data_IF_991600519095
#
_entry.id   IF_991600519095
#
_cell.length_a   1.000
_cell.length_b   1.000
_cell.length_c   1.000
_cell.angle_alpha   90.00
_cell.angle_beta   90.00
_cell.angle_gamma   90.00
#
_symmetry.space_group_name_H-M   'P 1'
#
loop_
_entity.id
_entity.type
_entity.pdbx_description
1 polymer ?
#
# COMPACT_ATOMS: atom_id res chain seq x y z
N UNK A 1 31.16 -11.62 -10.05
CA UNK A 1 31.27 -10.98 -11.33
C UNK A 1 29.71 -10.26 -10.88
N UNK A 2 29.47 -8.93 -11.22
CA UNK A 2 28.19 -8.67 -11.42
C UNK A 2 27.19 -8.88 -12.48
N UNK A 3 26.25 -9.42 -12.50
CA UNK A 3 25.68 -9.47 -13.85
C UNK A 3 25.23 -8.47 -14.64
N UNK A 4 25.28 -8.91 -15.98
CA UNK A 4 24.86 -7.77 -16.87
C UNK A 4 23.93 -7.17 -16.81
N UNK A 5 23.50 -5.71 -17.56
CA UNK A 5 22.27 -5.10 -17.57
C UNK A 5 21.22 -5.76 -17.61
N UNK A 6 21.57 -6.74 -18.91
CA UNK A 6 20.33 -7.48 -19.81
C UNK A 6 20.11 -8.26 -18.70
N UNK A 7 20.77 -9.07 -18.53
CA UNK A 7 20.49 -10.33 -17.41
C UNK A 7 19.35 -9.60 -16.11
N UNK A 8 19.62 -8.46 -15.67
CA UNK A 8 18.82 -7.87 -14.99
C UNK A 8 17.37 -7.36 -15.04
N UNK A 9 17.83 -7.08 -15.88
CA UNK A 9 16.04 -6.91 -17.01
C UNK A 9 15.75 -8.09 -17.21
N UNK A 10 16.43 -9.29 -17.76
CA UNK A 10 15.59 -10.46 -18.09
C UNK A 10 15.08 -11.36 -16.29
N UNK A 11 15.62 -11.00 -15.21
CA UNK A 11 15.56 -11.57 -14.45
C UNK A 11 14.28 -10.42 -13.45
N UNK A 12 14.12 -8.78 -13.99
CA UNK A 12 13.13 -8.41 -13.09
C UNK A 12 11.97 -9.10 -14.28
N UNK A 13 11.31 -9.39 -15.03
CA UNK A 13 10.57 -10.03 -16.18
C UNK A 13 10.29 -11.32 -15.79
N UNK A 14 11.07 -12.14 -15.01
CA UNK A 14 10.67 -13.54 -14.97
C UNK A 14 9.88 -13.49 -13.82
N UNK A 15 8.72 -14.74 -14.10
CA UNK A 15 7.47 -14.79 -13.22
C UNK A 15 7.83 -15.63 -12.40
N UNK A 16 8.20 -15.84 -11.37
CA UNK A 16 8.31 -16.92 -10.11
C UNK A 16 7.10 -16.78 -9.00
N UNK A 17 6.98 -17.76 -7.99
CA UNK A 17 5.82 -17.95 -6.45
C UNK A 17 6.67 -17.56 -5.67
N UNK A 18 5.52 -16.95 -4.83
CA UNK A 18 6.12 -16.79 -3.36
C UNK A 18 5.08 -17.29 -2.32
N UNK A 19 5.46 -17.62 -1.22
CA UNK A 19 4.63 -18.76 -0.47
C UNK A 19 3.81 -17.63 0.50
N UNK A 20 2.59 -18.40 0.47
CA UNK A 20 1.66 -16.95 1.04
C UNK A 20 0.90 -18.13 2.20
N UNK A 21 1.49 -17.99 4.06
CA UNK A 21 1.57 -18.94 4.79
C UNK A 21 0.01 -18.13 5.59
N UNK A 22 -0.86 -18.97 5.91
CA UNK A 22 -2.20 -18.00 6.32
C UNK A 22 -2.77 -19.92 7.00
N UNK A 23 -2.53 -20.04 8.13
CA UNK A 23 -3.60 -21.09 8.63
C UNK A 23 -3.65 -20.64 10.46
N UNK A 24 -4.17 -21.97 10.80
CA UNK A 24 -5.20 -21.75 12.33
C UNK A 24 -2.90 -21.73 13.51
N UNK A 25 -2.44 -22.39 12.92
CA UNK A 25 -1.22 -22.44 14.08
C UNK A 25 -0.42 -21.38 13.72
N UNK A 26 -0.43 -20.66 12.92
CA UNK A 26 0.29 -18.79 12.85
C UNK A 26 -0.37 -17.71 13.19
N UNK A 27 -2.17 -17.88 13.33
CA UNK A 27 -3.32 -17.17 14.72
C UNK A 27 -3.17 -17.29 15.78
N UNK A 28 -2.64 -18.43 16.01
CA UNK A 28 -2.00 -19.71 17.69
C UNK A 28 -0.77 -18.62 17.99
N UNK A 29 -0.14 -18.92 17.11
CA UNK A 29 1.65 -18.20 17.63
C UNK A 29 1.42 -16.81 17.31
N UNK A 30 0.61 -16.05 16.92
CA UNK A 30 0.54 -14.59 16.94
C UNK A 30 0.15 -14.26 18.11
N UNK A 31 -1.39 -14.42 18.52
CA UNK A 31 -1.91 -14.89 19.75
C UNK A 31 -0.91 -14.61 21.19
N UNK A 32 -0.33 -16.12 21.19
CA UNK A 32 1.02 -15.92 21.94
C UNK A 32 2.26 -15.16 22.02
N UNK A 33 2.32 -14.57 21.06
CA UNK A 33 3.37 -13.03 20.80
C UNK A 33 2.63 -12.23 21.28
N UNK A 34 1.73 -11.94 20.95
CA UNK A 34 0.44 -10.85 21.52
C UNK A 34 0.71 -10.75 22.93
N UNK A 35 0.36 -12.22 23.49
CA UNK A 35 0.36 -11.76 25.43
C UNK A 35 1.64 -11.70 25.62
N UNK A 36 2.74 -12.60 25.24
CA UNK A 36 3.96 -12.12 25.96
C UNK A 36 4.33 -10.82 25.91
N UNK A 37 4.87 -10.02 24.60
CA UNK A 37 4.64 -8.45 24.49
C UNK A 37 3.76 -7.74 25.44
N UNK A 38 2.59 -8.00 25.94
CA UNK A 38 1.38 -6.93 26.61
C UNK A 38 2.04 -7.92 27.88
N UNK A 39 2.32 -8.68 28.25
CA UNK A 39 2.50 -8.98 29.61
C UNK A 39 3.97 -8.59 29.57
N UNK A 40 4.54 -8.40 29.09
CA UNK A 40 6.15 -7.96 29.29
C UNK A 40 6.11 -5.94 29.04
N UNK A 41 5.06 -5.41 28.65
CA UNK A 41 4.63 -3.94 28.64
C UNK A 41 4.38 -3.45 30.27
N UNK A 42 3.21 -4.67 30.35
CA UNK A 42 2.68 -4.32 32.03
C UNK A 42 3.74 -4.51 33.13
N UNK A 43 4.84 -5.52 33.09
CA UNK A 43 5.89 -5.35 33.87
C UNK A 43 6.74 -4.28 33.54
N UNK A 44 7.03 -3.50 32.42
CA UNK A 44 7.66 -2.07 32.26
C UNK A 44 6.86 -1.26 32.79
N UNK A 45 5.35 -1.18 32.98
CA UNK A 45 4.38 -0.43 33.15
C UNK A 45 4.44 0.23 34.66
N UNK A 46 4.59 -0.97 35.21
CA UNK A 46 4.69 -1.41 36.90
C UNK A 46 5.50 -0.59 37.67
N UNK A 47 6.75 -0.53 36.61
CA UNK A 47 7.76 0.51 37.11
C UNK A 47 7.69 1.61 36.68
N UNK A 48 6.55 2.19 36.00
CA UNK A 48 6.34 3.49 35.99
C UNK A 48 5.55 4.47 36.62
N UNK A 49 5.84 5.79 37.16
CA UNK A 49 5.04 6.48 38.16
C UNK A 49 3.86 6.48 37.20
N UNK A 50 2.51 6.98 37.85
CA UNK A 50 1.43 7.15 37.56
C UNK A 50 0.83 7.48 36.78
N UNK A 51 1.49 9.13 36.75
CA UNK A 51 1.25 9.87 35.65
C UNK A 51 1.78 9.55 33.76
N UNK A 52 2.86 8.33 34.18
CA UNK A 52 3.32 8.20 33.13
C UNK A 52 2.97 6.53 32.21
N UNK A 53 1.84 5.99 32.86
CA UNK A 53 1.49 4.61 32.74
C UNK A 53 0.13 4.54 31.60
N UNK A 54 1.11 4.40 30.45
CA UNK A 54 0.37 4.19 29.42
C UNK A 54 -0.85 3.17 29.24
N UNK A 55 -2.07 3.14 28.75
CA UNK A 55 -3.38 2.35 28.87
C UNK A 55 -2.90 1.49 28.04
N UNK A 56 -3.47 -0.13 28.33
CA UNK A 56 -3.52 -0.89 28.03
C UNK A 56 -3.41 -1.22 26.28
N UNK A 57 -2.47 -1.67 25.71
CA UNK A 57 -2.16 -1.51 24.20
C UNK A 57 -3.26 -2.46 23.78
N UNK A 58 -4.78 -2.00 22.74
CA UNK A 58 -5.46 -2.46 22.00
C UNK A 58 -4.93 -3.50 21.06
N UNK A 59 -5.43 -4.61 20.81
CA UNK A 59 -5.07 -5.14 19.39
C UNK A 59 -6.45 -6.02 18.89
N UNK A 60 -6.66 -5.90 17.45
CA UNK A 60 -7.27 -6.60 17.05
C UNK A 60 -7.52 -7.84 17.19
N UNK A 61 -8.92 -7.64 17.69
CA UNK A 61 -9.33 -9.62 17.84
C UNK A 61 -9.71 -10.57 17.08
N UNK A 62 -9.71 -11.44 17.28
CA UNK A 62 -10.17 -13.03 16.64
C UNK A 62 -9.45 -13.03 15.35
N UNK A 63 -7.83 -12.72 15.06
CA UNK A 63 -7.50 -13.12 14.20
C UNK A 63 -7.75 -14.44 13.56
N UNK A 64 -7.90 -14.81 12.04
CA UNK A 64 -8.10 -16.17 11.93
C UNK A 64 -7.49 -16.05 10.44
N UNK A 65 -7.17 -17.33 10.04
CA UNK A 65 -6.50 -17.31 8.44
C UNK A 65 -7.86 -17.02 7.30
N UNK A 66 -6.17 -16.65 6.25
CA UNK A 66 -7.11 -16.27 4.98
C UNK A 66 -7.66 -17.30 4.33
N UNK A 67 -9.04 -17.70 4.17
CA UNK A 67 -9.89 -18.69 3.34
C UNK A 67 -9.10 -18.01 1.51
N UNK A 68 -8.10 -18.73 1.21
CA UNK A 68 -7.51 -18.91 -0.35
C UNK A 68 -8.12 -19.96 -0.96
N UNK A 69 -8.52 -19.69 -2.28
CA UNK A 69 -8.65 -20.72 -3.29
C UNK A 69 -7.27 -21.02 -3.51
N UNK A 70 -7.14 -22.37 -3.62
CA UNK A 70 -5.81 -22.74 -4.64
C UNK A 70 -4.67 -22.89 -3.22
N UNK A 71 -3.31 -23.68 -4.12
CA UNK A 71 -1.95 -24.05 -3.07
C UNK A 71 -1.20 -23.45 -2.50
N UNK A 72 -1.64 -22.07 -1.81
CA UNK A 72 -1.30 -21.19 -0.95
C UNK A 72 -0.24 -20.74 -1.62
N UNK A 73 0.32 -20.49 -2.79
CA UNK A 73 1.14 -19.58 -3.73
C UNK A 73 0.74 -18.59 -4.46
N UNK A 74 1.62 -17.55 -5.16
CA UNK A 74 0.73 -16.28 -5.17
C UNK A 74 2.24 -16.29 -6.02
N UNK A 75 1.63 -16.93 -7.46
CA UNK A 75 3.01 -16.22 -9.18
C UNK A 75 3.34 -14.68 -9.27
N UNK A 76 3.76 -14.22 -9.79
CA UNK A 76 4.43 -12.49 -9.90
C UNK A 76 5.64 -12.46 -10.01
N UNK A 77 6.01 -11.43 -10.76
CA UNK A 77 7.37 -11.00 -11.06
C UNK A 77 8.27 -9.95 -10.35
N UNK A 78 9.42 -9.97 -10.14
CA UNK A 78 10.04 -9.44 -8.98
C UNK A 78 9.74 -7.52 -9.46
N UNK A 79 9.12 -7.97 -10.78
CA UNK A 79 8.90 -5.95 -11.21
C UNK A 79 7.74 -5.92 -11.12
N UNK A 80 6.24 -6.50 -10.76
CA UNK A 80 5.39 -6.14 -10.08
C UNK A 80 5.54 -5.54 -8.57
N UNK A 81 6.38 -6.08 -7.71
CA UNK A 81 6.55 -6.16 -6.49
C UNK A 81 7.21 -5.04 -6.41
N UNK A 82 8.26 -4.08 -7.42
CA UNK A 82 8.49 -2.78 -7.47
C UNK A 82 7.47 -1.66 -7.79
N UNK A 83 6.42 -2.22 -9.13
CA UNK A 83 5.63 -1.56 -9.07
C UNK A 83 4.69 -1.14 -8.30
N UNK A 84 3.86 -2.46 -7.05
CA UNK A 84 3.68 -1.81 -5.90
C UNK A 84 3.92 -1.18 -5.33
N UNK A 85 5.12 -1.36 -4.98
CA UNK A 85 5.97 -0.54 -3.78
C UNK A 85 6.33 0.66 -4.48
N UNK A 86 6.23 1.10 -5.50
CA UNK A 86 6.30 2.46 -6.07
C UNK A 86 5.41 3.17 -5.95
N UNK A 87 4.12 2.40 -6.08
CA UNK A 87 2.62 3.08 -5.97
C UNK A 87 2.24 3.42 -4.37
N UNK A 88 3.05 2.10 -3.43
CA UNK A 88 2.51 2.97 -2.15
C UNK A 88 3.38 4.03 -1.58
N UNK A 89 4.38 4.09 -1.79
CA UNK A 89 5.39 5.11 -1.64
C UNK A 89 5.69 6.63 -2.40
N UNK A 90 4.71 6.65 -3.49
CA UNK A 90 4.28 8.17 -4.60
C UNK A 90 3.82 9.12 -3.57
N UNK A 91 2.97 9.17 -2.50
CA UNK A 91 2.49 9.80 -1.73
C UNK A 91 3.37 10.34 -0.01
N UNK A 92 4.37 9.33 -0.31
CA UNK A 92 5.11 9.13 0.97
C UNK A 92 6.61 10.58 0.84
N UNK A 93 5.95 11.43 2.09
CA UNK A 93 6.65 12.36 1.57
C UNK A 93 8.44 13.00 2.48
N UNK A 94 9.26 11.82 2.47
CA UNK A 94 10.40 11.39 3.04
C UNK A 94 11.76 11.86 2.66
N UNK A 95 11.61 12.36 1.46
CA UNK A 95 12.78 12.88 0.95
C UNK A 95 12.65 14.14 1.58
N UNK A 96 14.00 15.37 1.86
CA UNK A 96 14.32 16.30 2.07
C UNK A 96 14.51 17.27 0.62
N UNK A 97 14.75 16.43 -0.40
CA UNK A 97 15.12 16.52 -1.95
C UNK A 97 13.71 16.68 -2.57
N UNK A 98 13.27 18.38 -2.58
CA UNK A 98 11.73 18.37 -3.26
C UNK A 98 12.34 18.11 -4.99
N UNK A 99 11.20 17.16 -5.34
CA UNK A 99 11.75 17.41 -6.90
C UNK A 99 11.68 15.69 -7.48
N UNK A 100 12.34 15.21 -6.23
CA UNK A 100 12.76 13.81 -6.78
C UNK A 100 11.53 12.81 -6.69
N UNK A 101 10.74 12.12 -8.04
CA UNK A 101 9.43 11.75 -7.32
C UNK A 101 9.87 10.12 -6.69
N UNK A 102 9.14 9.91 -5.02
CA UNK A 102 9.35 8.93 -4.43
C UNK A 102 8.97 7.49 -5.14
N UNK A 103 8.67 7.78 -5.58
CA UNK A 103 8.05 6.38 -6.69
C UNK A 103 9.32 5.63 -7.29
N UNK A 104 10.51 5.96 -7.80
CA UNK A 104 11.72 5.80 -7.78
C UNK A 104 12.43 5.11 -6.63
N UNK A 105 11.96 5.33 -5.62
CA UNK A 105 12.81 4.61 -4.95
C UNK A 105 12.76 3.18 -4.79
N UNK A 106 11.70 2.76 -5.26
CA UNK A 106 11.38 1.26 -5.58
C UNK A 106 13.06 0.47 -6.28
N UNK A 107 13.06 1.46 -7.05
CA UNK A 107 14.55 1.02 -8.26
C UNK A 107 15.74 0.69 -7.99
N UNK A 108 16.24 1.23 -6.12
CA UNK A 108 16.98 0.77 -5.58
C UNK A 108 16.76 -1.13 -5.00
N UNK A 109 15.83 -1.73 -5.69
CA UNK A 109 15.50 -2.79 -5.60
C UNK A 109 15.82 -3.81 -6.54
N UNK A 110 15.99 -3.10 -7.70
CA UNK A 110 15.96 -3.81 -8.84
C UNK A 110 17.19 -4.99 -9.10
N UNK A 111 17.44 -5.43 -8.09
CA UNK A 111 18.49 -6.61 -8.11
C UNK A 111 18.35 -7.09 -6.83
N UNK A 112 17.62 -6.89 -6.44
CA UNK A 112 17.20 -7.30 -4.70
C UNK A 112 16.63 -8.96 -5.21
N UNK A 113 15.93 -9.27 -5.71
CA UNK A 113 15.17 -10.36 -5.67
C UNK A 113 16.07 -11.47 -7.19
N UNK A 114 15.81 -12.51 -7.15
CA UNK A 114 15.65 -13.33 -8.01
C UNK A 114 14.69 -14.85 -7.88
N UNK A 115 14.05 -15.41 -9.09
CA UNK A 115 13.67 -16.35 -9.45
C UNK A 115 13.24 -16.79 -10.70
N UNK A 116 12.96 -18.17 -10.96
CA UNK A 116 12.79 -18.68 -11.99
C UNK A 116 11.13 -19.79 -12.13
N UNK A 117 11.09 -19.57 -13.47
CA UNK A 117 9.53 -20.39 -13.69
C UNK A 117 9.34 -21.73 -12.40
N UNK A 118 8.31 -21.41 -12.24
CA UNK A 118 7.92 -22.84 -11.66
C UNK A 118 9.24 -22.87 -10.37
N UNK A 119 10.00 -21.77 -9.68
CA UNK A 119 10.74 -21.81 -8.71
C UNK A 119 9.58 -20.95 -7.57
N UNK A 120 10.24 -20.88 -6.43
CA UNK A 120 10.14 -19.63 -5.48
C UNK A 120 10.75 -18.61 -5.77
N UNK A 121 10.49 -17.46 -5.55
CA UNK A 121 11.55 -16.21 -5.40
C UNK A 121 12.16 -16.45 -4.24
N UNK A 122 13.56 -16.17 -4.01
CA UNK A 122 14.64 -15.36 -3.08
C UNK A 122 15.03 -14.14 -3.50
N UNK A 123 15.56 -13.54 -2.28
CA UNK A 123 16.89 -12.93 -2.16
C UNK A 123 18.20 -13.21 -3.13
N UNK A 124 18.41 -12.54 -4.29
CA UNK A 124 19.82 -12.57 -4.58
C UNK A 124 21.02 -12.43 -4.37
N UNK A 125 22.12 -12.55 -4.61
CA UNK A 125 23.61 -12.24 -4.45
C UNK A 125 23.34 -10.70 -3.48
N UNK A 126 22.97 -9.61 -4.34
CA UNK A 126 23.02 -8.21 -4.48
C UNK A 126 21.83 -7.88 -3.07
N UNK A 127 21.02 -8.72 -3.29
CA UNK A 127 19.93 -8.59 -1.94
C UNK A 127 20.29 -9.04 -0.61
N UNK A 128 20.99 -10.58 -0.71
CA UNK A 128 21.69 -10.51 0.33
C UNK A 128 22.76 -9.55 0.90
N UNK A 129 23.62 -8.75 0.38
CA UNK A 129 24.37 -8.03 0.42
C UNK A 129 23.98 -6.81 1.16
N UNK A 130 22.94 -6.20 0.44
CA UNK A 130 22.01 -4.65 1.04
C UNK A 130 21.68 -5.84 2.34
N UNK A 131 21.10 -6.45 2.58
CA UNK A 131 20.51 -7.21 3.68
C UNK A 131 21.70 -6.83 5.18
N UNK A 132 22.48 -7.44 4.66
CA UNK A 132 23.50 -7.08 5.59
C UNK A 132 23.95 -5.95 6.45
N UNK A 133 23.85 -4.49 5.43
CA UNK A 133 24.20 -3.82 5.56
C UNK A 133 23.20 -2.52 5.81
N UNK A 134 22.02 -2.91 5.11
CA UNK A 134 20.53 -1.88 5.55
C UNK A 134 19.27 -2.71 5.30
N UNK A 135 19.74 -3.84 6.63
CA UNK A 135 18.24 -5.16 6.57
C UNK A 135 17.17 -4.35 7.26
N UNK A 136 17.00 -3.27 8.03
CA UNK A 136 15.59 -3.07 8.42
C UNK A 136 15.19 -2.46 7.60
N UNK A 137 15.38 -1.01 6.93
CA UNK A 137 15.24 -0.75 5.43
C UNK A 137 15.08 -1.74 3.98
N UNK A 138 15.70 -2.27 3.78
CA UNK A 138 15.29 -3.58 2.87
C UNK A 138 13.92 -3.96 3.06
N UNK A 139 14.37 -4.77 4.40
CA UNK A 139 12.65 -5.94 4.65
C UNK A 139 11.53 -5.09 4.98
N UNK A 140 11.53 -3.54 5.30
CA UNK A 140 10.58 -2.58 5.64
C UNK A 140 9.82 -2.52 4.41
N UNK A 141 10.78 -1.96 3.32
CA UNK A 141 9.98 -1.31 2.05
C UNK A 141 9.38 -2.68 1.55
N UNK A 142 10.61 -3.92 1.24
CA UNK A 142 10.34 -5.60 0.30
C UNK A 142 8.97 -5.48 0.98
N UNK A 143 9.00 -5.77 2.30
CA UNK A 143 7.81 -6.44 3.18
C UNK A 143 6.58 -5.35 2.63
N UNK A 144 6.39 -3.69 2.32
CA UNK A 144 5.27 -3.47 1.58
C UNK A 144 4.83 -3.43 0.46
N UNK A 145 5.83 -3.86 -0.15
CA UNK A 145 5.86 -4.57 -1.90
C UNK A 145 4.63 -5.57 -1.73
N UNK A 146 5.63 -6.78 -1.65
CA UNK A 146 5.28 -8.17 -1.42
C UNK A 146 3.32 -8.15 -0.44
N UNK A 147 3.51 -7.59 0.46
CA UNK A 147 2.57 -7.75 1.14
C UNK A 147 0.93 -7.17 0.68
N UNK A 148 1.58 -5.92 -0.18
CA UNK A 148 0.56 -5.12 -0.87
C UNK A 148 0.03 -6.21 -2.10
N UNK A 149 1.20 -7.01 -2.68
CA UNK A 149 0.75 -7.41 -4.05
C UNK A 149 0.01 -8.66 -3.04
N UNK A 150 0.26 -9.39 -2.36
CA UNK A 150 -0.85 -10.64 -1.93
C UNK A 150 -2.19 -10.26 -0.88
N UNK A 151 -2.12 -9.08 -0.27
CA UNK A 151 -3.50 -8.08 0.16
C UNK A 151 -3.87 -8.00 -1.07
N UNK A 152 -3.34 -7.64 -2.29
CA UNK A 152 -4.60 -7.00 -3.36
C UNK A 152 -5.53 -8.85 -4.14
N UNK A 153 -4.45 -9.44 -4.14
CA UNK A 153 -4.90 -10.89 -4.89
C UNK A 153 -5.88 -11.24 -3.83
N UNK A 154 -5.40 -11.41 -2.71
CA UNK A 154 -6.54 -12.39 -1.41
C UNK A 154 -7.75 -11.19 -1.83
N UNK A 155 -8.13 -9.85 -1.95
CA UNK A 155 -9.02 -9.53 -1.66
C UNK A 155 -9.62 -9.02 -3.19
N UNK A 156 -9.15 -9.68 -4.33
CA UNK A 156 -9.58 -9.49 -5.89
C UNK A 156 -10.51 -10.83 -6.21
N UNK A 157 -9.91 -12.02 -5.29
CA UNK A 157 -9.93 -13.34 -5.12
C UNK A 157 -11.23 -13.47 -4.12
N UNK A 158 -11.82 -12.25 -3.14
CA UNK A 158 -12.96 -12.71 -2.14
C UNK A 158 -13.56 -11.66 -2.12
N UNK A 159 -13.52 -10.96 -3.81
CA UNK A 159 -14.28 -9.75 -3.68
C UNK A 159 -14.52 -9.31 -5.39
N UNK A 160 -14.57 -10.37 -6.39
CA UNK A 160 -14.43 -10.75 -7.57
C UNK A 160 -14.94 -9.37 -8.47
N UNK A 161 -16.00 -8.76 -8.15
CA UNK A 161 -17.18 -7.75 -8.33
C UNK A 161 -16.60 -6.35 -8.31
N UNK A 162 -15.83 -6.07 -7.35
CA UNK A 162 -15.03 -5.20 -7.11
C UNK A 162 -13.67 -4.67 -7.62
N UNK A 163 -13.29 -3.52 -7.79
CA UNK A 163 -11.78 -3.00 -7.55
C UNK A 163 -10.95 -2.52 -6.61
N UNK A 164 -9.81 -3.12 -6.46
CA UNK A 164 -8.93 -3.17 -5.14
C UNK A 164 -8.31 -1.86 -5.14
N UNK A 165 -8.34 -0.41 -4.72
CA UNK A 165 -7.58 0.44 -4.44
C UNK A 165 -6.65 0.37 -3.06
N UNK A 166 -5.22 0.65 -3.17
CA UNK A 166 -4.33 0.37 -2.18
C UNK A 166 -4.44 1.93 -1.45
N UNK A 167 -4.45 2.99 -1.21
CA UNK A 167 -4.86 4.17 -0.03
C UNK A 167 -3.52 4.48 0.76
N UNK A 168 -2.66 5.01 1.36
CA UNK A 168 -1.97 5.56 2.16
C UNK A 168 -2.52 5.91 3.33
N UNK A 169 -2.65 5.77 4.60
CA UNK A 169 -3.42 5.80 5.57
C UNK A 169 -3.38 6.63 6.33
N UNK A 170 -1.75 6.91 6.18
CA UNK A 170 -1.10 8.19 7.24
C UNK A 170 -1.49 9.44 6.07
N UNK A 171 -1.78 9.44 5.37
CA UNK A 171 -1.78 10.68 3.64
C UNK A 171 -4.02 10.72 4.00
N UNK A 172 -4.71 9.70 3.94
CA UNK A 172 -5.67 9.75 4.47
C UNK A 172 -6.39 10.38 5.66
N UNK A 173 -5.72 9.93 6.42
CA UNK A 173 -6.77 10.43 8.02
C UNK A 173 -5.90 12.15 8.46
N UNK A 174 -4.82 12.35 7.98
CA UNK A 174 -4.48 13.80 7.60
C UNK A 174 -5.48 14.59 7.15
N UNK A 175 -6.19 13.72 6.58
CA UNK A 175 -7.64 15.06 6.10
C UNK A 175 -8.20 15.21 7.14
N UNK A 176 -8.52 14.69 8.07
CA UNK A 176 -9.49 14.97 9.05
C UNK A 176 -8.99 14.84 10.43
N UNK A 177 -8.15 14.42 11.03
CA UNK A 177 -7.09 14.17 11.91
C UNK A 177 -6.22 15.15 12.54
N UNK A 178 -6.20 15.91 13.76
CA UNK A 178 -5.06 16.82 13.85
C UNK A 178 -3.89 16.13 14.57
N UNK A 179 -3.82 14.72 15.37
CA UNK A 179 -3.08 14.59 16.27
C UNK A 179 -2.61 12.96 14.90
N UNK A 180 -1.20 12.91 15.43
CA UNK A 180 -0.53 11.58 15.02
C UNK A 180 -0.92 10.37 16.22
N UNK A 181 -1.71 9.89 16.16
CA UNK A 181 -2.05 8.83 16.75
C UNK A 181 -0.92 7.66 16.56
N UNK A 182 -0.36 7.50 17.89
CA UNK A 182 0.59 6.48 18.00
C UNK A 182 0.71 5.09 16.80
N UNK A 183 -0.27 4.50 16.81
CA UNK A 183 -0.56 3.62 16.19
C UNK A 183 -1.67 4.05 15.13
N UNK A 184 -0.84 3.68 13.65
CA UNK A 184 -2.14 3.54 12.46
C UNK A 184 -1.51 2.59 11.65
N UNK A 185 -2.44 2.24 10.84
CA UNK A 185 -2.57 1.46 9.83
C UNK A 185 -1.27 1.90 8.68
N UNK A 186 -0.94 1.72 8.05
CA UNK A 186 0.22 1.73 6.86
C UNK A 186 -0.33 2.42 5.45
N UNK A 187 -1.55 1.47 5.01
CA UNK A 187 -2.40 1.05 4.04
C UNK A 187 -4.10 1.92 4.46
N UNK A 188 -4.81 1.71 3.61
CA UNK A 188 -6.34 1.59 3.41
C UNK A 188 -6.31 0.57 2.13
N UNK A 189 -7.29 -0.82 1.75
CA UNK A 189 -7.48 -1.34 0.88
C UNK A 189 -9.35 -0.76 0.65
N UNK A 190 -9.37 0.25 -0.63
CA UNK A 190 -11.33 0.46 -1.07
C UNK A 190 -11.24 -0.71 -1.63
N UNK A 191 -12.49 -1.24 -1.53
CA UNK A 191 -13.21 -1.99 -2.46
C UNK A 191 -14.15 -1.68 -2.90
N UNK A 192 -14.50 -0.95 -4.37
CA UNK A 192 -15.10 -0.31 -4.86
C UNK A 192 -15.49 -1.21 -5.96
N UNK A 193 -16.71 -0.40 -6.17
CA UNK A 193 -17.49 -0.88 -7.65
C UNK A 193 -18.53 0.05 -7.87
N UNK A 194 -19.31 1.15 -8.96
CA UNK A 194 -19.85 1.95 -9.54
C UNK A 194 -21.12 2.27 -9.05
N UNK A 195 -21.66 3.10 -8.12
CA UNK A 195 -22.73 3.44 -7.68
C UNK A 195 -22.98 2.32 -6.46
N UNK A 196 -22.40 1.13 -5.88
CA UNK A 196 -22.06 0.91 -4.62
C UNK A 196 -21.49 1.38 -3.33
N UNK A 197 -21.75 0.75 -2.44
CA UNK A 197 -21.24 1.40 -1.33
C UNK A 197 -19.76 0.50 -1.21
N UNK A 198 -18.26 1.45 -0.72
CA UNK A 198 -17.41 1.01 -1.02
C UNK A 198 -17.08 0.17 0.29
N UNK A 199 -16.42 -0.77 0.62
CA UNK A 199 -15.88 -1.87 1.92
C UNK A 199 -14.57 -1.25 1.84
N UNK A 200 -14.20 -0.36 2.97
CA UNK A 200 -12.49 -0.07 3.34
C UNK A 200 -12.25 -1.05 4.27
N UNK A 201 -10.92 -1.46 4.29
CA UNK A 201 -10.43 -2.40 5.76
C UNK A 201 -9.06 -1.53 5.42
N UNK A 202 -8.38 -1.56 6.94
CA UNK A 202 -6.65 -1.17 7.33
C UNK A 202 -5.98 -2.28 6.88
N UNK A 203 -4.80 -2.04 6.45
CA UNK A 203 -3.84 -2.86 6.12
C UNK A 203 -2.35 -2.33 6.61
N UNK A 204 -1.82 -2.92 7.63
CA UNK A 204 -0.23 -3.12 8.07
C UNK A 204 0.33 -4.34 7.71
N UNK A 205 1.88 -3.88 6.38
CA UNK A 205 2.45 -4.65 6.48
C UNK A 205 3.64 -4.57 6.98
N UNK A 206 4.83 -5.52 7.64
CA UNK A 206 5.78 -5.42 7.89
C UNK A 206 6.89 -6.19 7.23
N UNK A 207 7.86 -6.54 7.23
CA UNK A 207 8.94 -7.51 6.58
C UNK A 207 10.48 -7.59 7.67
N UNK A 208 11.13 -8.88 7.90
CA UNK A 208 12.02 -8.83 8.17
C UNK A 208 12.68 -9.84 7.17
N UNK A 209 14.49 -9.98 7.57
CA UNK A 209 15.34 -11.18 7.17
C UNK A 209 15.30 -11.84 8.42
N UNK A 210 14.58 -12.32 9.27
CA UNK A 210 15.10 -13.39 10.37
C UNK A 210 14.19 -14.46 10.27
N UNK A 211 13.29 -14.86 11.18
CA UNK A 211 12.56 -16.16 11.18
C UNK A 211 11.21 -16.19 11.22
N UNK A 212 10.35 -17.20 10.99
CA UNK A 212 8.85 -17.04 11.76
C UNK A 212 8.64 -16.20 13.15
N UNK A 213 8.72 -16.79 13.88
CA UNK A 213 9.44 -16.19 15.03
C UNK A 213 8.74 -14.79 15.40
N UNK A 214 9.65 -14.13 14.37
CA UNK A 214 9.83 -12.28 14.42
C UNK A 214 8.24 -11.69 13.54
N UNK A 215 8.31 -13.23 12.49
CA UNK A 215 6.58 -12.68 12.27
C UNK A 215 5.72 -13.00 12.98
N UNK A 216 5.70 -13.12 13.61
CA UNK A 216 4.80 -13.40 14.82
C UNK A 216 4.61 -12.15 15.96
N UNK A 217 5.89 -12.22 16.17
CA UNK A 217 5.95 -10.38 16.69
C UNK A 217 5.60 -9.05 16.03
N UNK A 218 5.62 -9.49 14.27
CA UNK A 218 5.43 -8.42 13.39
C UNK A 218 4.14 -8.30 13.51
N UNK A 219 3.39 -9.53 13.56
CA UNK A 219 2.20 -9.61 13.21
C UNK A 219 1.45 -9.09 14.25
N UNK A 220 1.77 -9.74 15.40
CA UNK A 220 0.75 -9.02 17.16
C UNK A 220 1.01 -7.64 16.94
N UNK A 221 2.41 -6.74 16.55
CA UNK A 221 2.40 -5.43 16.39
C UNK A 221 1.52 -4.83 15.79
N UNK A 222 1.09 -5.23 14.10
CA UNK A 222 0.19 -5.03 13.12
C UNK A 222 -1.08 -5.24 13.81
N UNK A 223 -1.24 -6.00 14.56
CA UNK A 223 -2.83 -5.83 15.04
C UNK A 223 -3.38 -4.97 15.83
N UNK A 224 -2.27 -4.05 16.40
CA UNK A 224 -2.45 -2.98 17.36
C UNK A 224 -2.54 -1.78 16.21
N UNK A 225 -1.82 -1.18 15.07
CA UNK A 225 -1.59 -0.89 14.30
C UNK A 225 -3.50 -0.64 13.67
N UNK A 226 -3.61 -2.00 12.83
CA UNK A 226 -5.08 -1.98 12.20
C UNK A 226 -6.25 -1.74 13.13
N UNK A 227 -6.28 -2.06 14.52
CA UNK A 227 -7.31 -1.66 15.56
C UNK A 227 -7.33 -0.10 15.80
N UNK A 228 -6.20 0.78 15.96
CA UNK A 228 -6.45 2.08 15.72
C UNK A 228 -6.97 2.91 14.71
N UNK A 229 -7.76 2.44 14.09
CA UNK A 229 -8.94 2.49 13.15
C UNK A 229 -10.09 2.11 13.42
N UNK A 230 -11.03 2.57 13.60
CA UNK A 230 -12.39 2.14 13.26
C UNK A 230 -13.71 2.92 12.06
N UNK A 231 -13.78 2.08 10.99
CA UNK A 231 -15.15 2.49 10.64
C UNK A 231 -16.19 1.80 11.11
N UNK A 232 -17.22 2.14 11.06
CA UNK A 232 -18.94 1.99 11.52
C UNK A 232 -18.56 1.66 13.18
N UNK A 233 -19.44 0.42 13.42
CA UNK A 233 -19.45 0.00 14.71
C UNK A 233 -18.19 -0.39 15.50
N UNK A 234 -18.28 -0.12 16.64
CA UNK A 234 -16.91 -0.77 17.59
C UNK A 234 -16.75 -2.02 17.14
N UNK A 235 -15.38 -2.05 16.99
CA UNK A 235 -14.57 -3.15 16.95
C UNK A 235 -15.31 -4.88 15.39
N UNK A 236 -15.79 -3.95 15.03
CA UNK A 236 -16.55 -4.26 13.52
C UNK A 236 -15.69 -4.29 12.47
N UNK A 237 -14.62 -3.38 12.36
CA UNK A 237 -13.67 -3.10 11.33
C UNK A 237 -12.75 -3.98 10.84
N UNK A 238 -13.53 -4.64 9.71
CA UNK A 238 -12.15 -5.85 9.05
C UNK A 238 -10.88 -5.47 8.44
N UNK A 239 -9.95 -6.74 8.56
CA UNK A 239 -8.70 -5.70 9.04
C UNK A 239 -7.85 -6.95 8.05
N UNK A 240 -6.33 -6.61 7.72
CA UNK A 240 -5.86 -7.75 7.12
C UNK A 240 -4.40 -7.27 7.33
N UNK A 241 -3.63 -7.97 8.08
CA UNK A 241 -2.03 -7.91 8.74
C UNK A 241 -1.19 -8.76 8.18
N UNK A 242 -0.31 -8.43 7.34
CA UNK A 242 1.03 -9.02 6.87
C UNK A 242 2.37 -9.26 7.47
N UNK A 243 2.85 -10.10 7.54
CA UNK A 243 4.72 -9.41 7.83
C UNK A 243 5.63 -10.90 6.68
N UNK A 244 6.49 -9.98 6.20
CA UNK A 244 7.33 -11.08 4.51
C UNK A 244 8.31 -11.32 5.45
N UNK A 245 8.32 -12.90 5.50
CA UNK A 245 9.98 -13.35 5.53
C UNK A 245 10.76 -13.26 4.22
N UNK A 246 12.05 -12.54 4.54
CA UNK A 246 13.00 -12.61 3.62
C UNK A 246 14.48 -13.24 3.91
N UNK A 247 14.08 -14.75 4.36
CA UNK A 247 15.25 -15.10 5.25
C UNK A 247 16.18 -15.32 3.65
N UNK A 248 17.57 -14.84 4.27
CA UNK A 248 19.10 -15.05 3.62
C UNK A 248 19.61 -16.22 2.84
N UNK A 249 18.85 -17.28 3.27
CA UNK A 249 18.43 -18.48 2.65
C UNK A 249 17.25 -19.02 2.44
N UNK A 250 16.11 -19.12 1.26
CA UNK A 250 15.21 -19.70 1.16
C UNK A 250 14.35 -19.02 0.64
N UNK A 251 12.87 -19.56 0.65
CA UNK A 251 12.07 -18.47 -0.22
C UNK A 251 11.22 -17.45 -0.01
N UNK A 252 10.96 -16.50 -0.26
CA UNK A 252 9.85 -15.47 -0.04
C UNK A 252 8.94 -15.97 0.64
N UNK A 253 8.66 -15.74 1.96
CA UNK A 253 6.52 -15.71 2.72
C UNK A 253 6.10 -15.11 3.43
N UNK A 254 4.87 -14.80 2.61
CA UNK A 254 4.13 -13.40 3.33
C UNK A 254 3.65 -14.72 4.31
N UNK A 255 3.40 -13.98 5.34
CA UNK A 255 2.82 -14.52 6.87
C UNK A 255 1.56 -13.72 6.70
N UNK A 256 -0.11 -14.02 6.16
CA UNK A 256 -1.30 -12.97 6.65
C UNK A 256 -2.34 -13.60 7.35
N UNK A 257 -2.73 -12.81 8.26
CA UNK A 257 -4.28 -13.30 8.80
C UNK A 257 -5.12 -12.06 8.58
N UNK A 258 -6.68 -12.04 9.09
CA UNK A 258 -7.75 -10.90 8.66
C UNK A 258 -8.51 -11.06 10.04
N UNK A 259 -9.09 -10.29 10.02
CA UNK A 259 -9.93 -10.40 11.11
C UNK A 259 -11.44 -9.55 9.96
N UNK A 260 -12.16 -10.38 10.65
CA UNK A 260 -13.95 -10.60 9.97
C UNK A 260 -14.31 -9.25 10.72
N UNK A 261 -15.84 -9.13 10.32
CA UNK A 261 -16.19 -7.90 10.83
C UNK A 261 -17.36 -7.07 9.90
N UNK A 262 -18.85 -6.81 10.21
CA UNK A 262 -19.61 -6.61 9.65
C UNK A 262 -19.68 -4.85 9.24
N UNK A 263 -18.41 -3.87 9.74
CA UNK A 263 -18.08 -2.56 9.85
C UNK A 263 -17.35 -2.72 8.46
N UNK A 264 -16.45 -1.65 8.13
CA UNK A 264 -15.83 -1.13 6.96
C UNK A 264 -16.84 -0.33 5.71
N UNK A 265 -17.57 -0.79 5.24
CA UNK A 265 -18.99 -0.35 4.65
C UNK A 265 -19.01 1.07 4.55
N UNK A 266 -18.72 2.08 4.18
CA UNK A 266 -19.40 3.47 3.52
C UNK A 266 -20.52 3.56 2.69
N UNK A 267 -21.41 2.95 3.30
CA UNK A 267 -23.28 3.16 2.72
C UNK A 267 -22.90 4.89 3.35
N UNK A 268 -23.95 5.78 1.78
CA UNK A 268 -24.30 6.59 1.89
C UNK A 268 -25.51 6.46 3.10
N UNK A 269 -25.86 7.44 3.66
CA UNK A 269 -27.31 8.27 4.00
C UNK A 269 -27.90 8.66 3.02
N UNK A 270 -28.84 8.89 2.75
CA UNK A 270 -29.63 9.31 1.15
C UNK A 270 -29.10 10.89 1.02
N UNK A 271 -29.09 11.64 -0.32
CA UNK A 271 -29.06 12.36 -1.09
C UNK A 271 -28.62 13.77 -0.33
N UNK A 272 -27.43 14.02 0.02
CA UNK A 272 -26.59 15.26 -0.09
C UNK A 272 -25.18 15.52 -1.10
N UNK A 273 -25.75 15.80 -2.16
CA UNK A 273 -24.69 15.56 -3.47
C UNK A 273 -23.42 16.36 -3.36
N UNK A 274 -22.50 15.73 -3.06
CA UNK A 274 -21.51 15.88 -3.90
C UNK A 274 -20.51 14.99 -3.96
N UNK A 275 -19.99 14.56 -5.39
CA UNK A 275 -19.38 13.47 -6.33
C UNK A 275 -18.34 13.45 -5.58
N UNK A 276 -17.23 12.19 -6.20
CA UNK A 276 -15.93 12.01 -5.70
C UNK A 276 -15.27 12.97 -6.12
N UNK A 277 -15.58 13.89 -7.09
CA UNK A 277 -14.98 15.11 -7.74
C UNK A 277 -15.27 16.31 -7.05
N UNK A 278 -15.89 16.44 -5.82
CA UNK A 278 -15.91 17.52 -5.21
C UNK A 278 -14.74 17.58 -4.06
N UNK A 279 -14.29 18.40 -3.62
CA UNK A 279 -13.08 18.84 -2.85
C UNK A 279 -13.55 18.63 -1.68
N UNK A 280 -13.07 17.54 -0.64
CA UNK A 280 -13.63 16.96 0.64
C UNK A 280 -13.21 18.52 1.41
N UNK A 281 -13.81 19.20 2.33
CA UNK A 281 -13.58 19.77 3.53
C UNK A 281 -12.62 19.20 4.37
N UNK A 282 -11.87 20.25 4.97
CA UNK A 282 -10.73 20.09 6.01
C UNK A 282 -11.25 19.36 6.77
N UNK A 283 -11.54 18.55 7.72
CA UNK A 283 -12.01 18.50 9.05
C UNK A 283 -11.03 18.73 10.23
N UNK A 284 -11.75 18.47 11.53
CA UNK A 284 -11.03 18.65 13.17
C UNK A 284 -11.18 17.78 13.61
N UNK A 285 -11.45 16.13 13.05
CA UNK A 285 -11.58 15.38 14.20
C UNK A 285 -10.56 15.04 15.47
N UNK A 286 -10.85 15.45 16.60
CA UNK A 286 -10.15 14.17 17.72
C UNK A 286 -10.00 13.31 17.61
N UNK A 287 -8.63 12.57 17.75
CA UNK A 287 -8.11 11.14 17.35
C UNK A 287 -8.92 10.19 18.40
N UNK A 288 -9.86 9.73 18.33
CA UNK A 288 -11.38 8.97 19.30
C UNK A 288 -11.99 8.02 18.80
N UNK A 289 -11.44 6.84 19.47
CA UNK A 289 -12.78 5.87 19.36
C UNK A 289 -13.96 5.97 20.38
N UNK A 290 -15.14 5.68 19.97
CA UNK A 290 -16.12 5.70 20.90
C UNK A 290 -16.11 4.15 21.05
N UNK A 291 -16.08 4.06 22.68
CA UNK A 291 -16.15 2.88 23.01
C UNK A 291 -18.05 2.66 23.23
N UNK A 292 -18.22 1.20 23.32
CA UNK A 292 -19.80 0.96 23.57
C UNK A 292 -20.03 1.09 24.58
N UNK A 293 -21.21 2.16 25.11
CA UNK A 293 -21.86 2.21 26.61
C UNK A 293 -22.03 1.11 27.39
N UNK A 294 -21.44 0.69 28.88
CA UNK A 294 -21.31 -0.41 29.82
C UNK A 294 -22.21 0.03 30.25
N UNK A 295 -23.21 -0.31 30.56
CA UNK A 295 -24.39 0.30 31.92
C UNK A 295 -24.45 1.74 31.86
N UNK A 296 -24.96 2.32 32.84
CA UNK A 296 -25.25 3.84 33.03
C UNK A 296 -23.73 4.74 33.29
N UNK A 297 -22.27 4.41 32.91
CA UNK A 297 -21.51 5.13 32.84
C UNK A 297 -20.91 5.60 31.54
N UNK A 298 -20.60 6.88 31.38
CA UNK A 298 -20.57 7.31 30.05
C UNK A 298 -19.39 6.58 29.24
N UNK A 299 -19.48 6.26 28.15
CA UNK A 299 -17.74 6.12 27.79
C UNK A 299 -16.80 6.48 27.37
N UNK A 300 -15.77 6.07 27.85
CA UNK A 300 -14.58 6.83 28.09
C UNK A 300 -13.94 6.60 26.78
N UNK A 301 -13.77 7.72 26.14
CA UNK A 301 -13.33 7.20 24.41
C UNK A 301 -11.74 7.16 24.66
N UNK A 302 -11.29 6.24 23.87
CA UNK A 302 -9.84 6.07 23.62
C UNK A 302 -8.93 6.74 22.39
N UNK A 303 -7.90 6.52 22.35
CA UNK A 303 -6.87 7.03 21.60
C UNK A 303 -7.01 6.37 20.10
N UNK A 304 -7.27 6.87 18.90
CA UNK A 304 -7.22 6.41 17.74
C UNK A 304 -8.19 7.12 16.44
N UNK A 305 -8.65 6.24 15.65
CA UNK A 305 -9.33 6.75 14.49
C UNK A 305 -10.81 6.52 14.26
N UNK A 306 -11.66 7.38 14.15
CA UNK A 306 -13.26 6.38 14.60
C UNK A 306 -14.38 6.97 13.67
N UNK A 307 -14.41 6.51 12.23
CA UNK A 307 -15.33 6.91 10.88
C UNK A 307 -16.23 6.27 11.75
N UNK A 308 -17.98 7.23 12.24
CA UNK A 308 -19.00 6.92 12.13
C UNK A 308 -19.85 7.11 11.22
N UNK A 309 -21.30 6.73 10.84
CA UNK A 309 -21.87 6.96 9.68
C UNK A 309 -22.24 8.21 9.33
N UNK A 310 -22.35 9.35 9.84
CA UNK A 310 -22.25 10.44 9.65
C UNK A 310 -21.09 11.21 8.81
N UNK A 311 -19.92 10.36 8.94
CA UNK A 311 -18.32 10.34 7.92
C UNK A 311 -18.12 9.25 6.83
N UNK A 312 -19.11 8.86 6.88
CA UNK A 312 -18.94 7.70 5.52
C UNK A 312 -18.57 8.41 4.05
N UNK A 313 -19.57 9.34 3.95
CA UNK A 313 -19.74 10.15 2.60
C UNK A 313 -17.95 11.19 2.67
N UNK A 314 -17.65 11.99 3.29
CA UNK A 314 -16.50 12.36 3.69
C UNK A 314 -15.25 11.39 3.18
N UNK A 315 -15.39 10.38 4.21
CA UNK A 315 -14.22 9.19 4.31
C UNK A 315 -13.91 8.86 2.44
N UNK A 316 -15.26 8.75 2.11
CA UNK A 316 -15.09 7.92 0.81
C UNK A 316 -14.78 9.04 -0.40
N UNK A 317 -15.05 10.16 -0.02
CA UNK A 317 -14.28 11.30 -0.88
C UNK A 317 -13.01 11.53 -0.48
N UNK A 318 -12.63 11.25 0.49
CA UNK A 318 -11.04 11.30 1.10
C UNK A 318 -10.57 10.42 0.17
N UNK A 319 -10.83 9.03 0.54
CA UNK A 319 -9.78 7.80 -0.15
C UNK A 319 -9.83 7.82 -1.42
N UNK A 320 -10.87 8.36 -1.95
CA UNK A 320 -11.12 8.22 -3.96
C UNK A 320 -10.46 9.06 -4.18
N UNK A 321 -10.13 10.61 -3.58
CA UNK A 321 -9.23 11.64 -3.80
C UNK A 321 -7.73 11.41 -4.18
N UNK A 322 -7.81 10.42 -2.21
CA UNK A 322 -6.21 10.20 -2.33
C UNK A 322 -5.74 8.86 -2.63
N UNK A 323 -6.01 8.39 -3.13
CA UNK A 323 -5.83 7.37 -4.46
C UNK A 323 -5.29 8.22 -6.01
N UNK A 324 -6.61 9.13 -6.38
CA UNK A 324 -6.52 9.82 -7.23
C UNK A 324 -4.76 10.42 -7.11
N UNK A 325 -4.63 11.11 -6.10
CA UNK A 325 -3.36 11.95 -6.11
C UNK A 325 -2.13 10.81 -6.00
N UNK A 326 -2.57 9.42 -5.68
CA UNK A 326 -1.28 8.63 -5.55
C UNK A 326 -0.96 8.26 -7.40
N UNK A 327 -1.73 8.18 -7.90
CA UNK A 327 -1.99 7.90 -9.52
C UNK A 327 -1.19 8.93 -10.18
N UNK A 328 -1.40 10.11 -9.37
CA UNK A 328 -0.97 11.58 -10.49
C UNK A 328 0.62 11.57 -10.01
N UNK A 329 0.35 11.31 -8.87
CA UNK A 329 2.14 11.51 -8.26
C UNK A 329 3.38 10.72 -8.61
N UNK A 330 2.81 9.20 -8.67
CA UNK A 330 3.10 8.19 -9.83
C UNK A 330 3.65 8.66 -10.79
N UNK A 331 2.59 9.45 -11.88
CA UNK A 331 2.94 9.53 -13.29
C UNK A 331 3.43 11.31 -13.32
N UNK A 332 4.19 11.33 -11.91
CA UNK A 332 4.97 12.70 -12.00
C UNK A 332 4.59 13.84 -11.84
N UNK A 333 3.10 13.91 -12.30
CA UNK A 333 2.26 15.30 -12.03
C UNK A 333 2.35 15.87 -10.58
N UNK A 334 3.00 16.38 -9.98
CA UNK A 334 3.07 17.49 -8.76
C UNK A 334 1.94 18.25 -8.64
N UNK A 335 0.95 18.97 -10.13
CA UNK A 335 -0.16 19.60 -10.44
C UNK A 335 -1.64 19.18 -9.95
N UNK A 336 -1.37 18.29 -11.18
CA UNK A 336 -2.49 17.10 -10.85
C UNK A 336 -2.46 16.38 -9.52
N UNK A 337 -1.58 16.45 -9.33
CA UNK A 337 -1.68 15.83 -7.43
C UNK A 337 -2.27 16.47 -6.33
N UNK A 338 -1.66 17.71 -6.71
CA UNK A 338 -1.70 19.07 -5.71
C UNK A 338 -3.38 19.40 -5.53
N UNK A 339 -4.29 19.35 -6.87
CA UNK A 339 -5.84 19.15 -7.17
C UNK A 339 -6.43 18.36 -5.82
N UNK A 340 -5.91 16.95 -6.03
CA UNK A 340 -7.10 15.86 -4.53
C UNK A 340 -6.36 15.98 -3.66
N UNK A 341 -5.47 16.69 -2.71
CA UNK A 341 -5.14 17.06 -1.20
C UNK A 341 -5.55 17.61 -0.58
N UNK A 342 -5.99 17.90 0.50
CA UNK A 342 -5.49 18.96 1.52
C UNK A 342 -4.48 19.79 2.09
N UNK A 343 -4.51 20.97 2.47
CA UNK A 343 -3.24 21.42 3.04
C UNK A 343 -2.84 20.41 4.02
N UNK A 344 -3.55 19.60 5.23
CA UNK A 344 -2.96 18.82 5.93
C UNK A 344 -2.83 17.77 5.11
N UNK A 345 -2.89 17.06 4.42
CA UNK A 345 -2.68 16.14 3.33
C UNK A 345 -0.93 16.54 3.19
N UNK A 346 -0.58 17.76 2.81
CA UNK A 346 0.96 18.35 2.26
C UNK A 346 0.50 18.06 0.64
N UNK A 347 -0.49 19.45 0.12
CA UNK A 347 -0.90 19.85 -0.71
C UNK A 347 0.66 20.76 -1.39
N UNK A 348 0.65 21.52 -0.68
CA UNK A 348 1.61 22.56 -0.40
C UNK A 348 3.29 21.94 -1.12
N UNK A 349 3.19 20.64 -0.85
CA UNK A 349 4.73 19.80 -1.31
C UNK A 349 4.86 19.70 -2.86
N UNK A 350 3.41 19.36 -3.28
CA UNK A 350 2.93 19.56 -4.66
C UNK A 350 2.67 20.24 -5.95
N UNK A 351 2.54 21.77 -5.48
CA UNK A 351 2.71 22.95 -5.82
C UNK A 351 4.09 24.11 -5.97
N UNK A 352 4.57 23.62 -5.39
CA UNK A 352 5.96 24.42 -5.08
C UNK A 352 6.79 24.81 -6.06
N UNK A 353 7.19 24.11 -6.85
CA UNK A 353 8.36 24.35 -8.07
C UNK A 353 7.97 24.16 -9.48
N UNK A 354 7.41 25.18 -10.20
CA UNK A 354 7.41 25.39 -11.67
C UNK A 354 8.80 26.38 -12.29
N UNK A 355 9.83 26.10 -11.76
CA UNK A 355 11.13 26.76 -11.89
C UNK A 355 12.01 25.48 -12.42
N UNK A 356 12.33 26.16 -13.78
CA UNK A 356 13.85 25.50 -14.72
C UNK A 356 14.67 24.84 -14.53
N UNK A 357 15.00 23.84 -13.10
CA UNK A 357 15.67 22.84 -13.44
C UNK A 357 15.50 21.12 -12.32
N UNK A 358 14.39 20.80 -11.42
CA UNK A 358 14.16 20.14 -11.31
C UNK A 358 12.69 19.87 -11.55
N UNK A 359 12.02 20.14 -12.34
CA UNK A 359 10.45 19.66 -13.16
C UNK A 359 11.19 18.42 -13.73
N UNK A 360 10.61 17.31 -12.70
CA UNK A 360 10.05 15.84 -13.09
C UNK A 360 8.61 16.41 -13.84
N UNK A 361 8.80 17.31 -15.02
CA UNK A 361 7.38 17.35 -15.98
C UNK A 361 6.91 15.96 -16.44
N UNK A 362 6.20 15.88 -16.83
CA UNK A 362 5.13 15.27 -17.25
C UNK A 362 5.62 15.09 -18.93
N UNK A 363 6.94 14.63 -19.37
CA UNK A 363 7.97 15.06 -20.28
C UNK A 363 8.03 13.67 -21.24
N UNK A 364 7.07 12.25 -20.53
CA UNK A 364 7.42 10.81 -21.60
C UNK A 364 6.45 10.38 -21.74
N UNK A 365 6.22 9.79 -22.97
CA UNK A 365 5.03 9.29 -23.81
C UNK A 365 5.30 8.46 -24.50
N UNK A 366 4.69 6.74 -23.98
CA UNK A 366 5.01 5.48 -24.36
C UNK A 366 3.98 4.89 -24.86
N UNK A 367 3.70 4.49 -25.92
CA UNK A 367 2.88 3.08 -26.49
C UNK A 367 3.71 1.26 -26.22
N UNK A 368 2.85 1.15 -24.34
CA UNK A 368 3.47 -0.46 -23.93
C UNK A 368 2.01 -0.84 -23.97
N UNK A 369 2.00 -2.12 -24.70
CA UNK A 369 1.19 -3.45 -24.94
C UNK A 369 -0.13 -2.64 -25.70
N UNK A 370 0.08 -2.08 -26.93
CA UNK A 370 -0.96 -1.55 -27.64
C UNK A 370 -1.35 -0.28 -26.19
N UNK A 371 -1.29 0.08 -25.40
CA UNK A 371 -1.84 1.27 -24.79
C UNK A 371 -0.81 2.54 -24.62
N UNK A 372 -1.20 3.55 -24.87
CA UNK A 372 -0.82 5.06 -24.79
C UNK A 372 -0.76 5.14 -23.18
N UNK A 373 0.71 5.52 -22.51
CA UNK A 373 0.95 6.13 -21.20
C UNK A 373 1.49 7.45 -21.05
N UNK A 374 1.10 8.20 -20.39
CA UNK A 374 1.87 9.77 -20.03
C UNK A 374 2.50 9.48 -18.95
N UNK A 375 3.79 9.88 -18.43
CA UNK A 375 4.39 9.83 -16.98
C UNK A 375 5.65 10.40 -16.75
N UNK A 376 6.64 10.11 -16.32
CA UNK A 376 7.91 10.31 -16.42
C UNK A 376 9.21 8.99 -16.51
N UNK A 377 10.23 9.63 -16.82
CA UNK A 377 10.51 8.84 -16.67
C UNK A 377 12.16 9.07 -15.86
N UNK A 378 13.26 8.01 -15.74
CA UNK A 378 14.29 8.37 -14.86
C UNK A 378 15.41 7.74 -15.34
N UNK A 379 16.55 8.18 -15.64
CA UNK A 379 17.60 7.22 -16.28
C UNK A 379 18.43 7.30 -15.29
N UNK A 380 19.07 6.08 -15.01
CA UNK A 380 20.25 6.13 -14.56
C UNK A 380 21.41 4.81 -15.00
N UNK A 381 22.59 4.39 -13.64
CA UNK A 381 23.42 3.08 -14.70
C UNK A 381 23.15 2.01 -13.21
N UNK A 382 22.92 0.61 -14.20
CA UNK A 382 22.88 -0.42 -13.93
C UNK A 382 23.88 -1.06 -14.27
N UNK A 383 25.34 -1.45 -13.41
CA UNK A 383 25.96 -2.39 -13.99
C UNK A 383 27.03 -1.74 -14.55
N UNK A 384 26.69 -0.24 -14.94
CA UNK A 384 27.76 0.30 -15.83
C UNK A 384 27.05 1.00 -16.70
N UNK A 385 25.84 0.04 -18.25
CA UNK A 385 25.39 0.80 -19.25
C UNK A 385 23.80 1.68 -18.25
N UNK A 386 23.44 2.26 -19.29
CA UNK A 386 22.14 3.22 -18.76
C UNK A 386 21.15 2.65 -19.26
N UNK A 387 20.57 2.82 -18.11
CA UNK A 387 18.93 2.19 -18.39
C UNK A 387 17.91 3.35 -18.33
N UNK A 388 16.69 2.99 -18.77
CA UNK A 388 15.62 4.05 -18.31
C UNK A 388 14.40 3.58 -17.88
N UNK A 389 13.71 3.97 -16.78
CA UNK A 389 12.90 3.61 -15.87
C UNK A 389 11.61 4.50 -16.60
N UNK A 390 10.40 4.08 -16.43
CA UNK A 390 9.34 4.78 -16.69
C UNK A 390 8.35 4.06 -15.89
N UNK A 391 7.20 5.65 -15.25
CA UNK A 391 6.09 5.28 -14.65
C UNK A 391 5.57 6.08 -15.17
N UNK A 392 4.05 5.35 -15.32
CA UNK A 392 2.78 6.49 -16.08
C UNK A 392 1.79 5.79 -15.51
N UNK A 393 0.16 6.41 -16.15
CA UNK A 393 -0.64 6.00 -16.10
C UNK A 393 -1.08 6.34 -17.34
N UNK A 394 -2.51 5.55 -17.98
CA UNK A 394 -2.58 5.46 -19.76
C UNK A 394 -4.04 7.01 -19.61
N UNK A 395 -3.40 7.28 -20.80
CA UNK A 395 -3.32 8.62 -21.12
C UNK A 395 -4.67 8.87 -21.36
N UNK A 396 -5.37 8.55 -21.58
CA UNK A 396 -6.85 8.79 -21.42
C UNK A 396 -7.72 8.91 -20.34
N UNK A 397 -7.06 7.53 -19.03
CA UNK A 397 -7.41 7.88 -17.70
C UNK A 397 -6.67 8.99 -16.93
N UNK A 398 -5.54 9.61 -17.10
CA UNK A 398 -4.50 10.77 -16.78
C UNK A 398 -5.39 11.86 -16.89
N UNK A 399 -6.05 11.87 -18.54
CA UNK A 399 -6.69 13.05 -18.96
C UNK A 399 -8.11 13.44 -17.67
N UNK A 400 -8.56 12.60 -17.53
CA UNK A 400 -9.66 12.26 -16.52
C UNK A 400 -9.22 12.67 -15.17
N UNK A 401 -8.45 12.01 -14.57
CA UNK A 401 -7.39 12.68 -13.38
C UNK A 401 -6.57 13.59 -13.18
N UNK A 402 -6.77 14.38 -14.81
CA UNK A 402 -5.62 15.72 -15.07
C UNK A 402 -6.92 17.12 -14.55
N UNK A 403 -8.00 16.49 -15.26
CA UNK A 403 -9.24 17.54 -15.15
C UNK A 403 -10.04 17.50 -13.92
N UNK A 404 -9.55 16.62 -13.00
CA UNK A 404 -10.66 16.63 -11.79
C UNK A 404 -11.77 15.43 -11.29
N UNK A 405 -11.68 14.47 -12.26
CA UNK A 405 -13.02 13.98 -12.65
C UNK A 405 -12.62 12.30 -12.31
N UNK A 406 -12.57 12.47 -11.27
CA UNK A 406 -12.49 10.82 -10.53
C UNK A 406 -13.66 10.16 -10.50
N UNK A 407 -14.83 10.36 -10.67
CA UNK A 407 -15.65 9.60 -10.93
C UNK A 407 -15.82 9.01 -11.72
N UNK A 408 -15.66 9.91 -13.01
CA UNK A 408 -15.22 9.32 -14.43
C UNK A 408 -14.35 8.31 -14.68
N UNK A 409 -13.14 8.38 -14.00
CA UNK A 409 -11.92 7.43 -14.06
C UNK A 409 -12.35 6.41 -13.74
N UNK A 410 -13.22 6.24 -12.24
CA UNK A 410 -13.34 5.05 -11.70
C UNK A 410 -14.55 4.53 -12.59
N UNK A 411 -15.28 4.98 -13.17
CA UNK A 411 -16.27 4.39 -14.18
C UNK A 411 -15.25 3.24 -15.51
N UNK A 412 -14.42 4.17 -15.57
CA UNK A 412 -13.88 3.37 -17.13
C UNK A 412 -12.61 2.46 -16.05
N UNK A 413 -12.15 2.52 -15.40
CA UNK A 413 -11.22 1.79 -14.60
C UNK A 413 -12.14 0.15 -14.54
N UNK A 414 -13.67 0.65 -13.75
CA UNK A 414 -14.78 -0.78 -13.59
C UNK A 414 -15.01 -1.48 -15.26
N UNK A 415 -15.20 -0.70 -16.02
CA UNK A 415 -15.47 -1.39 -17.34
C UNK A 415 -14.05 -2.38 -18.09
N UNK A 416 -13.18 -1.60 -17.75
CA UNK A 416 -11.85 -2.10 -18.24
C UNK A 416 -11.28 -3.44 -17.65
N UNK A 417 -11.99 -3.59 -16.09
CA UNK A 417 -11.34 -4.01 -15.41
C UNK A 417 -10.92 -5.78 -15.88
N UNK A 418 -11.38 -6.40 -16.34
CA UNK A 418 -11.21 -7.58 -17.21
C UNK A 418 -10.32 -7.64 -18.18
N UNK A 419 -9.56 -6.33 -19.05
CA UNK A 419 -9.43 -6.19 -20.17
C UNK A 419 -7.85 -6.02 -20.12
N UNK A 420 -7.13 -5.33 -19.01
CA UNK A 420 -5.76 -5.37 -18.61
C UNK A 420 -4.94 -6.30 -19.25
N UNK A 421 -3.74 -5.74 -19.84
CA UNK A 421 -2.95 -6.89 -19.79
C UNK A 421 -2.23 -7.46 -18.67
N UNK A 422 -2.32 -9.18 -18.72
CA UNK A 422 -1.13 -9.52 -17.75
C UNK A 422 0.25 -9.55 -18.00
N UNK A 423 1.18 -9.23 -17.68
CA UNK A 423 2.57 -9.27 -17.51
C UNK A 423 2.79 -10.02 -19.18
N UNK A 424 2.83 -9.37 -20.18
CA UNK A 424 3.46 -9.80 -21.34
C UNK A 424 5.15 -9.25 -22.09
N UNK A 425 5.48 -9.75 -22.54
CA UNK A 425 6.52 -9.12 -22.71
C UNK A 425 6.12 -8.18 -23.79
N UNK A 426 6.40 -6.97 -23.91
CA UNK A 426 6.06 -5.94 -24.77
C UNK A 426 7.60 -6.09 -25.44
N UNK A 427 7.47 -7.03 -26.51
CA UNK A 427 8.91 -6.97 -27.49
C UNK A 427 9.62 -6.19 -28.30
N UNK A 428 8.58 -4.81 -28.44
CA UNK A 428 9.25 -3.48 -28.66
C UNK A 428 9.77 -2.37 -27.47
N UNK A 429 9.29 -2.65 -26.50
CA UNK A 429 10.61 -2.33 -24.82
C UNK A 429 11.61 -3.05 -24.84
N UNK A 430 11.98 -4.02 -24.62
CA UNK A 430 13.23 -4.97 -24.92
C UNK A 430 13.23 -4.94 -23.08
N UNK A 431 12.49 -5.18 -22.31
CA UNK A 431 12.75 -4.76 -21.03
C UNK A 431 11.61 -5.19 -20.13
N UNK A 432 11.24 -5.17 -18.82
CA UNK A 432 10.07 -5.64 -18.17
C UNK A 432 9.36 -4.16 -18.17
N UNK A 433 8.14 -4.94 -18.01
CA UNK A 433 6.41 -3.88 -18.35
C UNK A 433 5.43 -4.77 -17.77
N UNK A 434 5.46 -3.69 -16.37
CA UNK A 434 4.20 -4.50 -15.32
C UNK A 434 2.63 -3.34 -15.53
N UNK A 435 2.09 -3.57 -15.71
CA UNK A 435 0.38 -2.68 -15.78
C UNK A 435 -0.45 -3.74 -14.97
N UNK A 436 -0.81 -2.37 -14.59
CA UNK A 436 -2.00 -2.63 -12.99
C UNK A 436 -3.56 -2.54 -13.94
N UNK A 437 -4.21 -3.24 -12.91
CA UNK A 437 -5.95 -3.06 -13.14
C UNK A 437 -6.12 -1.67 -12.78
N UNK A 438 -4.57 -0.66 -12.18
CA UNK A 438 -5.67 0.77 -11.94
C UNK A 438 -5.13 2.05 -13.00
N UNK A 439 -4.64 1.43 -13.76
CA UNK A 439 -4.25 2.10 -15.26
C UNK A 439 -3.05 2.21 -15.31
N UNK A 440 -1.91 2.23 -14.60
CA UNK A 440 -0.91 2.84 -13.97
C UNK A 440 0.22 1.41 -14.96
N UNK A 441 1.50 1.94 -15.33
CA UNK A 441 2.79 1.07 -15.30
C UNK A 441 4.02 1.43 -15.07
N UNK A 442 4.80 0.65 -15.04
CA UNK A 442 6.13 0.25 -14.57
C UNK A 442 6.83 0.19 -16.00
N UNK A 443 7.79 0.59 -16.70
CA UNK A 443 8.21 -0.26 -17.58
C UNK A 443 10.06 0.41 -17.17
N UNK A 444 11.20 -0.51 -17.64
CA UNK A 444 12.51 -0.04 -17.40
C UNK A 444 13.20 -1.02 -18.52
N UNK A 445 14.16 -0.28 -19.25
CA UNK A 445 14.72 -0.50 -20.38
C UNK A 445 15.75 -0.20 -20.71
N UNK A 446 17.02 -0.90 -21.05
CA UNK A 446 18.49 -0.45 -21.80
C UNK A 446 18.27 1.06 -22.71
N UNK A 447 19.52 2.19 -22.52
CA UNK A 447 19.36 2.62 -23.38
C UNK A 447 21.19 2.53 -23.81
N UNK A 448 20.82 2.43 -25.46
CA UNK A 448 21.64 2.21 -26.61
C UNK A 448 22.87 3.28 -26.53
#
# INVERSE_FOLDING_TARGET
MLKSAEDVLGDLAQCSNISLHSDSGLASAVAAAAADADEERAKKQAEKDTKDKDTALRRKPELQPISMRGEGSVRLTPWDVLHVLGRAIALSSRGAARGLAEHWGALKYSQALTGDIGSFMKLSAEGKLTADQYKTLQSGELGIGFGLVAAQKVLAQRYPDRVVAIVPADTTLRAGWSARGTYRPQFFAELWKPGEPSLTLPITCKGNHSNVAHSHGQLASASAHVEAVHIGPWNETPALILSTELPLDGPVTVHALCAEGSGGWLSRPRAESGGLDVQPSEAHYFPQIQLPANGDEPPSPVTGFHVTPERYEWFGRVLARTAAAGLTAFAGDGRATAQYLTNRQGKKHFTGFAHAAAVSVRDADHTLLGIHFVGTDHVFRLNGPRVEAFSGVASDLFHLLANGQVEQYRREIYERRSAWPSNSSNDSWNGPVSVHPDGTVLAMRLLS
#
